data_IF_418818569996
#
_entry.id   IF_418818569996
#
_cell.length_a   1.000
_cell.length_b   1.000
_cell.length_c   1.000
_cell.angle_alpha   90.00
_cell.angle_beta   90.00
_cell.angle_gamma   90.00
#
_symmetry.space_group_name_H-M   'P 1'
#
loop_
_entity.id
_entity.type
_entity.pdbx_description
1 polymer ?
#
# COMPACT_ATOMS: atom_id res chain seq x y z
N UNK A 1 -18.28 -3.27 -67.32
CA UNK A 1 -17.06 -4.34 -66.66
C UNK A 1 -17.02 -3.20 -65.73
N UNK A 2 -17.41 -3.11 -64.84
CA UNK A 2 -16.69 -2.73 -63.28
C UNK A 2 -16.62 -3.17 -62.38
N UNK A 3 -15.27 -3.47 -62.59
CA UNK A 3 -14.57 -4.17 -61.64
C UNK A 3 -14.59 -3.31 -60.00
N UNK A 4 -15.15 -3.85 -59.40
CA UNK A 4 -15.67 -3.37 -58.00
C UNK A 4 -14.40 -3.96 -57.01
N UNK A 5 -13.06 -3.77 -57.31
CA UNK A 5 -12.12 -3.56 -55.75
C UNK A 5 -12.72 -2.65 -55.03
N UNK A 6 -13.70 -3.08 -54.13
CA UNK A 6 -13.62 -2.70 -52.48
C UNK A 6 -12.36 -3.23 -52.06
N UNK A 7 -11.70 -2.51 -51.31
CA UNK A 7 -10.85 -2.87 -50.61
C UNK A 7 -11.42 -3.65 -49.18
N UNK A 8 -11.45 -5.13 -48.79
CA UNK A 8 -12.03 -5.73 -47.83
C UNK A 8 -10.85 -5.50 -46.63
N UNK A 9 -11.67 -4.28 -45.70
CA UNK A 9 -10.82 -3.69 -44.46
C UNK A 9 -11.01 -5.20 -43.78
N UNK A 10 -9.90 -5.30 -43.37
CA UNK A 10 -10.06 -6.90 -42.59
C UNK A 10 -10.39 -6.23 -40.76
N UNK A 11 -11.91 -6.61 -40.70
CA UNK A 11 -12.27 -6.58 -39.29
C UNK A 11 -11.47 -6.35 -38.03
N UNK A 12 -10.64 -6.64 -37.80
CA UNK A 12 -9.52 -7.54 -37.27
C UNK A 12 -8.57 -5.88 -36.78
N UNK A 13 -8.16 -5.35 -38.35
CA UNK A 13 -7.23 -4.26 -38.13
C UNK A 13 -8.39 -3.18 -37.67
N UNK A 14 -9.74 -2.67 -37.73
CA UNK A 14 -10.27 -1.53 -37.49
C UNK A 14 -10.28 -1.56 -35.87
N UNK A 15 -10.63 -3.26 -35.45
CA UNK A 15 -10.85 -3.49 -34.04
C UNK A 15 -9.25 -2.75 -33.29
N UNK A 16 -8.33 -3.27 -34.03
CA UNK A 16 -6.79 -2.70 -33.53
C UNK A 16 -6.49 -1.12 -33.84
N UNK A 17 -7.19 -0.73 -34.38
CA UNK A 17 -7.24 0.79 -34.67
C UNK A 17 -8.02 1.35 -33.73
N UNK A 18 -8.70 0.99 -33.56
CA UNK A 18 -9.64 2.09 -32.45
C UNK A 18 -9.09 1.57 -30.89
N UNK A 19 -8.59 0.07 -30.66
CA UNK A 19 -7.83 0.33 -29.50
C UNK A 19 -6.72 0.80 -29.64
N UNK A 20 -5.89 1.37 -30.21
CA UNK A 20 -4.89 2.10 -30.55
C UNK A 20 -5.16 3.54 -30.22
N UNK A 21 -6.30 3.65 -30.47
CA UNK A 21 -6.43 5.07 -30.64
C UNK A 21 -7.31 5.62 -29.32
N UNK A 22 -8.21 4.65 -28.95
CA UNK A 22 -8.26 4.68 -27.31
C UNK A 22 -7.54 4.75 -26.24
N UNK A 23 -6.51 3.73 -26.63
CA UNK A 23 -5.04 3.85 -25.65
C UNK A 23 -4.61 5.56 -25.73
N UNK A 24 -3.89 6.03 -26.94
CA UNK A 24 -3.54 7.24 -27.40
C UNK A 24 -3.93 8.32 -26.68
N UNK A 25 -6.15 8.11 -26.95
CA UNK A 25 -7.07 9.11 -26.45
C UNK A 25 -6.64 9.46 -24.64
N UNK A 26 -6.47 7.47 -24.35
CA UNK A 26 -6.62 7.94 -22.77
C UNK A 26 -5.19 8.53 -22.21
N UNK A 27 -4.36 8.42 -23.00
CA UNK A 27 -2.91 8.66 -22.50
C UNK A 27 -2.80 10.04 -22.72
N UNK A 28 -3.63 10.54 -23.73
CA UNK A 28 -3.28 12.12 -23.55
C UNK A 28 -4.47 12.87 -22.73
N UNK A 29 -5.20 12.51 -22.50
CA UNK A 29 -6.12 13.02 -21.49
C UNK A 29 -5.97 12.37 -20.22
N UNK A 30 -5.11 11.74 -19.69
CA UNK A 30 -4.30 11.36 -18.24
C UNK A 30 -3.32 12.76 -18.62
N UNK A 31 -2.50 12.74 -19.80
CA UNK A 31 -1.12 13.87 -19.77
C UNK A 31 -2.01 15.10 -19.26
N UNK A 32 -3.10 15.35 -19.81
CA UNK A 32 -3.41 16.65 -19.70
C UNK A 32 -4.28 16.88 -18.23
N UNK A 33 -4.87 16.22 -18.21
CA UNK A 33 -5.19 16.35 -16.49
C UNK A 33 -4.11 16.25 -15.19
N UNK A 34 -3.04 15.96 -15.65
CA UNK A 34 -1.66 16.06 -14.47
C UNK A 34 -1.40 16.95 -14.77
N UNK A 35 -0.84 17.66 -16.36
CA UNK A 35 -0.65 19.46 -16.72
C UNK A 35 -1.73 20.22 -15.95
N UNK A 36 -3.01 19.99 -15.66
CA UNK A 36 -4.18 21.08 -15.13
C UNK A 36 -3.96 20.71 -13.46
N UNK A 37 -3.79 19.45 -12.97
CA UNK A 37 -3.08 19.23 -11.33
C UNK A 37 -1.86 20.25 -11.18
N UNK A 38 -0.78 20.04 -12.02
CA UNK A 38 0.47 20.79 -11.82
C UNK A 38 0.18 21.89 -12.41
N UNK A 39 -0.17 22.38 -12.72
CA UNK A 39 -1.04 24.32 -12.56
C UNK A 39 -1.71 24.46 -11.53
N UNK A 40 -2.17 23.64 -10.80
CA UNK A 40 -3.36 24.15 -9.64
C UNK A 40 -2.88 23.63 -8.48
N UNK A 41 -1.95 22.99 -8.26
CA UNK A 41 -0.86 22.34 -6.77
C UNK A 41 0.33 22.97 -6.95
N UNK A 42 0.38 23.40 -6.04
CA UNK A 42 2.11 23.96 -5.57
C UNK A 42 2.39 23.01 -4.44
N UNK A 43 4.06 22.44 -4.34
CA UNK A 43 4.07 21.57 -3.87
C UNK A 43 5.04 22.49 -2.59
N UNK A 44 4.67 22.58 -1.20
CA UNK A 44 5.57 23.35 -0.64
C UNK A 44 6.22 22.42 0.53
N UNK A 45 7.24 23.37 1.58
CA UNK A 45 7.99 22.18 2.75
C UNK A 45 7.23 23.46 3.44
N UNK A 46 6.93 21.95 5.16
CA UNK A 46 7.00 23.03 6.20
C UNK A 46 8.51 22.75 6.61
N UNK A 47 8.68 24.37 7.37
CA UNK A 47 10.01 24.45 8.10
C UNK A 47 9.96 23.74 9.12
N UNK A 48 8.98 23.59 10.13
CA UNK A 48 9.02 22.41 11.22
C UNK A 48 9.34 21.25 11.46
N UNK A 49 8.50 20.68 10.19
CA UNK A 49 8.57 19.12 10.40
C UNK A 49 9.46 18.95 9.35
N UNK A 50 9.56 19.73 8.21
CA UNK A 50 10.70 19.07 7.07
C UNK A 50 10.16 18.44 6.34
N UNK A 51 8.54 18.12 6.16
CA UNK A 51 7.55 17.81 5.39
C UNK A 51 7.14 18.03 4.56
N UNK A 52 6.71 17.48 2.77
CA UNK A 52 5.85 18.14 2.55
C UNK A 52 4.85 18.62 2.12
N UNK A 53 4.04 19.37 2.01
CA UNK A 53 2.54 19.45 1.96
C UNK A 53 2.34 20.05 0.45
N UNK A 54 1.17 20.21 0.41
CA UNK A 54 0.24 20.15 -1.40
C UNK A 54 -0.96 21.51 -1.16
N UNK A 55 -0.32 22.44 -1.54
CA UNK A 55 -1.59 23.71 -1.26
C UNK A 55 -2.10 23.59 -2.98
N UNK A 56 -3.63 23.74 -2.99
CA UNK A 56 -4.11 23.87 -3.86
C UNK A 56 -4.72 25.41 -4.09
N UNK A 57 -4.20 25.79 -5.09
CA UNK A 57 -4.28 26.87 -5.48
C UNK A 57 -5.34 27.61 -5.78
N UNK A 58 -6.29 26.75 -6.49
CA UNK A 58 -8.27 27.27 -6.93
C UNK A 58 -9.06 27.39 -5.58
N UNK A 59 -8.65 26.30 -4.62
CA UNK A 59 -9.21 26.96 -3.14
C UNK A 59 -8.59 26.93 -2.23
N UNK A 60 -7.60 27.49 -2.31
CA UNK A 60 -6.35 27.90 -1.02
C UNK A 60 -6.40 27.02 0.00
N UNK A 61 -6.80 25.85 -0.06
CA UNK A 61 -6.74 24.62 0.61
C UNK A 61 -5.53 23.71 0.78
N UNK A 62 -4.70 23.69 1.89
CA UNK A 62 -3.89 22.54 2.31
C UNK A 62 -3.66 21.41 2.60
N UNK A 63 -2.95 20.32 1.80
CA UNK A 63 -3.33 18.74 2.24
C UNK A 63 -1.63 17.92 1.98
N UNK A 64 -1.98 17.18 3.49
CA UNK A 64 -0.24 16.50 3.53
C UNK A 64 -0.44 15.24 2.32
N UNK A 65 -1.37 15.22 2.14
CA UNK A 65 -1.46 13.54 1.26
C UNK A 65 -1.34 14.50 -0.09
N UNK A 66 -0.57 13.92 -0.68
CA UNK A 66 -0.21 13.60 -2.12
C UNK A 66 -1.32 13.72 -3.15
N UNK A 67 -2.38 14.58 -3.57
CA UNK A 67 -3.34 14.44 -4.55
C UNK A 67 -3.29 13.68 -5.57
N UNK A 68 -4.39 12.18 -6.25
CA UNK A 68 -4.23 11.36 -6.67
C UNK A 68 -3.79 11.46 -8.49
N UNK A 69 -3.75 12.92 -8.86
CA UNK A 69 -3.63 13.19 -10.20
C UNK A 69 -1.91 13.15 -10.44
N UNK A 70 -1.43 13.83 -8.81
CA UNK A 70 -0.08 14.05 -8.95
C UNK A 70 1.13 12.89 -8.42
N UNK A 71 0.16 11.79 -7.92
CA UNK A 71 0.71 10.76 -7.26
C UNK A 71 0.75 9.51 -8.50
N UNK A 72 0.31 9.84 -9.82
CA UNK A 72 0.20 8.45 -10.94
C UNK A 72 1.41 8.97 -12.04
N UNK A 73 2.25 10.12 -11.93
CA UNK A 73 3.41 10.06 -12.33
C UNK A 73 5.26 9.85 -11.83
N UNK A 74 5.03 9.90 -10.45
CA UNK A 74 5.86 9.74 -9.60
C UNK A 74 6.80 8.32 -9.73
N UNK A 75 7.62 7.95 -10.43
CA UNK A 75 8.23 6.68 -10.28
C UNK A 75 8.72 6.55 -9.23
N UNK A 76 7.89 5.32 -8.31
CA UNK A 76 7.34 4.68 -6.91
C UNK A 76 8.94 4.79 -6.45
N UNK A 77 8.66 6.36 -5.71
CA UNK A 77 9.43 6.47 -4.47
C UNK A 77 8.93 5.03 -3.29
N UNK A 78 9.64 4.37 -2.98
CA UNK A 78 9.11 2.87 -2.57
C UNK A 78 9.54 2.97 -1.27
N UNK A 79 8.71 3.03 -0.39
CA UNK A 79 8.50 2.03 1.49
C UNK A 79 7.82 3.18 1.77
N UNK A 80 6.32 3.11 2.77
CA UNK A 80 6.72 1.36 3.11
C UNK A 80 4.93 2.00 3.84
N UNK A 81 4.12 0.29 4.12
CA UNK A 81 2.91 0.45 4.18
C UNK A 81 2.34 1.35 5.59
N UNK A 82 1.07 1.35 5.57
CA UNK A 82 0.38 1.77 6.60
C UNK A 82 -1.39 1.10 6.32
N UNK A 83 -1.17 -0.54 6.58
CA UNK A 83 -2.96 -0.70 7.34
C UNK A 83 -3.74 0.38 6.92
N UNK A 84 -4.73 -0.17 6.06
CA UNK A 84 -6.32 -0.49 6.31
C UNK A 84 -7.34 0.29 6.95
N UNK A 85 -8.19 0.86 6.32
CA UNK A 85 -9.72 0.44 6.45
C UNK A 85 -10.34 0.55 8.21
N UNK A 86 -11.46 1.53 8.06
CA UNK A 86 -12.73 0.92 7.92
C UNK A 86 -13.71 2.74 7.15
N UNK A 87 -14.65 2.20 6.39
CA UNK A 87 -15.44 3.31 5.93
C UNK A 87 -16.60 3.44 7.36
N UNK A 88 -16.96 4.23 7.71
CA UNK A 88 -18.42 4.91 8.47
C UNK A 88 -18.25 6.08 8.30
N UNK A 89 -19.21 6.59 7.83
CA UNK A 89 -20.55 7.75 8.05
C UNK A 89 -20.36 9.10 8.88
N UNK A 90 -20.79 10.37 8.16
CA UNK A 90 -21.50 11.21 8.44
C UNK A 90 -21.16 12.06 9.53
N UNK A 91 -20.93 13.18 9.30
CA UNK A 91 -21.43 14.84 9.56
C UNK A 91 -20.88 14.80 10.59
N UNK A 92 -20.72 16.49 10.92
CA UNK A 92 -20.72 17.34 12.03
C UNK A 92 -19.79 17.92 12.45
N UNK A 93 -19.33 19.23 12.45
CA UNK A 93 -18.74 20.07 13.25
C UNK A 93 -18.56 21.20 12.15
N UNK A 94 -19.66 22.10 12.13
CA UNK A 94 -19.31 23.76 11.25
C UNK A 94 -18.11 24.21 12.64
N UNK A 95 -17.41 25.07 11.40
CA UNK A 95 -16.42 26.22 12.17
C UNK A 95 -16.41 27.03 10.96
N UNK A 96 -17.63 27.68 10.69
CA UNK A 96 -18.18 29.35 10.14
C UNK A 96 -16.96 29.59 9.65
N UNK A 97 -16.60 30.22 8.28
CA UNK A 97 -15.52 31.20 8.14
C UNK A 97 -16.70 32.32 7.55
N UNK A 98 -16.69 33.45 8.42
CA UNK A 98 -17.14 34.65 8.19
C UNK A 98 -15.68 35.46 8.09
N UNK A 99 -15.27 35.41 6.94
CA UNK A 99 -13.62 36.36 6.56
C UNK A 99 -13.52 36.41 5.16
N UNK A 100 -14.57 37.40 4.69
CA UNK A 100 -14.10 37.96 3.32
C UNK A 100 -12.56 38.01 3.37
N UNK A 101 -12.01 37.54 2.46
CA UNK A 101 -10.95 38.09 2.18
C UNK A 101 -10.93 37.22 0.40
N UNK A 102 -11.53 38.25 -0.11
CA UNK A 102 -11.39 38.00 -1.90
C UNK A 102 -9.78 38.07 -1.93
N UNK A 103 -9.10 36.14 -2.65
CA UNK A 103 -8.47 36.06 -2.93
C UNK A 103 -8.40 36.13 -4.60
N UNK A 104 -7.26 37.47 -4.88
CA UNK A 104 -6.94 37.63 -5.86
C UNK A 104 -6.20 35.98 -7.00
N UNK A 105 -6.83 35.20 -7.74
CA UNK A 105 -5.84 34.32 -8.33
C UNK A 105 -4.98 34.45 -9.57
N UNK A 106 -4.00 35.58 -9.18
CA UNK A 106 -2.64 35.74 -10.44
C UNK A 106 -1.36 35.94 -9.57
N UNK A 107 -1.06 34.88 -8.59
CA UNK A 107 0.55 34.56 -8.07
C UNK A 107 1.33 34.21 -9.97
N UNK A 108 1.87 35.44 -10.47
CA UNK A 108 2.56 35.19 -11.80
C UNK A 108 3.32 34.13 -11.59
N UNK A 109 3.34 33.44 -12.76
CA UNK A 109 4.11 32.25 -13.44
C UNK A 109 5.80 32.53 -12.30
N UNK A 110 6.03 33.38 -12.58
CA UNK A 110 7.54 34.24 -12.21
C UNK A 110 7.28 33.73 -10.44
N UNK A 111 6.46 34.24 -9.90
CA UNK A 111 6.38 34.02 -8.83
C UNK A 111 6.29 32.88 -7.53
N UNK A 112 5.56 32.32 -8.78
CA UNK A 112 5.49 30.42 -8.91
C UNK A 112 6.83 29.57 -9.37
N UNK A 113 7.53 30.20 -10.43
CA UNK A 113 8.79 29.68 -10.23
C UNK A 113 9.78 30.08 -9.04
N UNK A 114 9.49 31.19 -8.49
CA UNK A 114 10.73 32.08 -7.52
C UNK A 114 10.27 30.76 -6.40
N UNK A 115 9.12 30.74 -5.89
CA UNK A 115 8.56 30.09 -4.73
C UNK A 115 9.18 28.28 -4.91
N UNK A 116 9.26 27.46 -5.99
CA UNK A 116 9.37 26.66 -6.21
C UNK A 116 11.30 26.33 -5.97
N UNK A 117 12.47 27.18 -6.61
CA UNK A 117 13.33 27.95 -6.64
C UNK A 117 13.98 27.26 -5.01
N UNK A 118 13.10 28.81 -3.92
CA UNK A 118 13.31 28.47 -2.34
C UNK A 118 12.78 27.28 -1.91
N UNK A 119 11.39 26.30 -2.15
CA UNK A 119 11.29 25.10 -1.78
C UNK A 119 12.60 24.29 -2.01
N UNK A 120 13.14 24.26 -3.28
CA UNK A 120 14.06 23.24 -3.77
C UNK A 120 15.32 23.80 -2.92
N UNK A 121 15.70 24.59 -2.97
CA UNK A 121 16.75 25.59 -1.88
C UNK A 121 16.71 25.21 -0.63
N UNK A 122 15.64 24.88 -0.08
CA UNK A 122 15.65 24.60 1.65
C UNK A 122 15.75 23.40 1.48
N UNK A 123 15.44 22.41 0.87
CA UNK A 123 15.35 20.91 0.75
C UNK A 123 16.78 20.27 0.50
N UNK A 124 17.86 21.24 -0.26
CA UNK A 124 18.88 21.06 -0.50
C UNK A 124 19.65 21.20 0.78
N UNK A 125 18.96 22.46 1.50
CA UNK A 125 19.91 22.87 3.20
C UNK A 125 19.36 21.48 3.90
N UNK A 126 18.67 21.24 4.01
CA UNK A 126 17.90 20.30 4.70
C UNK A 126 18.92 18.97 4.50
N UNK A 127 19.33 18.59 3.27
CA UNK A 127 19.28 17.58 3.43
C UNK A 127 21.14 17.82 3.68
N UNK A 128 21.90 18.85 3.36
CA UNK A 128 22.98 19.20 3.84
C UNK A 128 23.43 19.38 4.78
N UNK A 129 22.37 19.85 6.04
CA UNK A 129 22.86 19.88 7.22
C UNK A 129 22.40 18.24 8.40
N UNK A 130 21.57 17.30 7.60
CA UNK A 130 21.35 16.49 7.46
C UNK A 130 23.37 15.53 7.27
N UNK A 131 23.66 15.74 5.73
CA UNK A 131 24.26 15.07 6.03
C UNK A 131 25.90 15.35 7.20
N UNK A 132 25.88 16.58 7.49
CA UNK A 132 26.56 17.32 8.48
C UNK A 132 26.65 16.42 9.52
N UNK A 133 25.80 16.98 10.20
CA UNK A 133 24.93 16.13 11.09
C UNK A 133 25.33 14.66 11.51
N UNK A 134 25.05 13.75 10.27
CA UNK A 134 26.07 12.61 10.43
C UNK A 134 27.63 12.25 10.05
N UNK A 135 27.98 12.98 9.38
CA UNK A 135 29.30 13.22 9.94
C UNK A 135 29.95 13.40 10.59
N UNK A 136 29.72 14.12 11.62
CA UNK A 136 29.73 14.50 13.06
C UNK A 136 29.17 13.50 13.68
N UNK A 137 28.13 12.49 14.03
CA UNK A 137 28.13 11.70 14.74
C UNK A 137 28.12 10.03 14.41
N UNK A 138 29.46 10.06 13.17
CA UNK A 138 29.23 8.82 12.12
C UNK A 138 29.55 7.94 13.00
N UNK A 139 30.30 8.18 14.22
CA UNK A 139 30.64 6.58 14.48
C UNK A 139 29.45 6.39 15.63
N UNK A 140 28.87 7.04 16.19
CA UNK A 140 27.55 6.76 16.95
C UNK A 140 26.31 5.92 16.18
N UNK A 141 26.63 6.56 15.31
CA UNK A 141 25.33 6.13 14.42
C UNK A 141 25.80 4.84 13.71
N UNK A 142 27.45 4.47 13.21
CA UNK A 142 27.84 3.21 13.02
C UNK A 142 27.74 2.15 13.80
N UNK A 143 27.81 2.50 15.55
CA UNK A 143 27.99 1.64 16.28
C UNK A 143 25.73 1.17 16.77
N UNK A 144 25.18 2.58 16.44
CA UNK A 144 23.59 1.95 16.63
C UNK A 144 23.43 0.95 15.73
N UNK A 145 23.60 1.37 14.36
CA UNK A 145 23.76 0.18 13.14
C UNK A 145 24.06 -1.17 13.17
N UNK A 146 25.50 -1.36 14.00
CA UNK A 146 26.03 -2.71 14.07
C UNK A 146 25.19 -3.27 15.25
N UNK A 147 24.88 -2.43 16.09
CA UNK A 147 23.97 -3.01 17.53
C UNK A 147 22.35 -3.52 16.75
N UNK A 148 21.80 -2.74 15.65
CA UNK A 148 20.15 -3.02 15.09
C UNK A 148 20.56 -4.05 14.63
N UNK A 149 21.63 -4.20 13.60
CA UNK A 149 21.93 -5.39 12.93
C UNK A 149 22.42 -6.76 13.47
N UNK A 150 22.85 -6.75 14.57
CA UNK A 150 23.10 -7.88 15.57
C UNK A 150 21.53 -8.23 16.45
N UNK A 151 21.15 -7.18 16.79
CA UNK A 151 19.98 -7.61 17.73
C UNK A 151 18.65 -8.36 16.63
N UNK A 152 18.80 -7.82 15.17
CA UNK A 152 17.89 -8.73 14.35
C UNK A 152 18.28 -9.90 14.16
N UNK A 153 19.71 -9.99 14.12
CA UNK A 153 19.80 -11.25 13.91
C UNK A 153 19.85 -12.50 14.98
N UNK A 154 20.08 -11.94 15.59
CA UNK A 154 19.60 -12.37 17.48
C UNK A 154 18.09 -12.99 17.85
N UNK A 155 16.99 -12.04 17.28
CA UNK A 155 16.20 -12.32 17.25
C UNK A 155 15.32 -13.15 16.41
N UNK A 156 16.20 -13.16 15.26
CA UNK A 156 15.62 -14.14 13.86
C UNK A 156 16.27 -16.13 14.81
N UNK A 157 17.18 -16.04 15.65
CA UNK A 157 17.76 -17.00 16.41
C UNK A 157 17.16 -17.80 17.43
N UNK A 158 16.49 -16.93 18.31
CA UNK A 158 15.79 -16.74 18.87
C UNK A 158 14.26 -17.20 18.40
N UNK A 159 13.51 -16.74 17.70
CA UNK A 159 12.74 -16.93 16.77
C UNK A 159 12.77 -18.89 16.14
N UNK A 160 13.96 -19.07 15.42
CA UNK A 160 14.17 -20.60 15.58
C UNK A 160 14.23 -21.36 16.13
N UNK A 161 15.04 -21.19 17.45
CA UNK A 161 15.24 -21.93 19.11
C UNK A 161 13.73 -21.84 19.54
N UNK A 162 12.82 -21.07 19.50
CA UNK A 162 11.39 -20.97 19.91
C UNK A 162 10.75 -21.84 19.15
N UNK A 163 10.58 -21.96 18.30
CA UNK A 163 9.82 -22.85 16.89
C UNK A 163 10.70 -24.32 17.30
N UNK A 164 12.00 -24.77 17.41
CA UNK A 164 12.35 -25.86 17.65
C UNK A 164 11.71 -26.16 19.11
N UNK A 165 11.93 -25.81 20.41
CA UNK A 165 11.55 -26.09 21.88
C UNK A 165 9.86 -26.09 21.54
N UNK A 166 9.35 -25.67 20.49
CA UNK A 166 8.12 -25.68 20.62
C UNK A 166 7.32 -26.84 19.57
N UNK A 167 8.10 -27.22 18.90
CA UNK A 167 8.50 -28.57 17.89
C UNK A 167 8.06 -29.78 19.02
N UNK A 168 9.40 -29.50 19.91
CA UNK A 168 9.77 -30.63 20.74
C UNK A 168 9.15 -31.27 21.98
N UNK A 169 7.95 -29.66 22.05
CA UNK A 169 7.18 -29.96 23.13
C UNK A 169 5.41 -30.24 22.71
N UNK A 170 5.57 -29.81 21.49
CA UNK A 170 4.19 -30.25 20.82
C UNK A 170 4.22 -31.52 20.81
N UNK A 171 5.64 -32.58 20.08
CA UNK A 171 5.77 -33.96 19.97
C UNK A 171 5.70 -34.47 21.24
N UNK A 172 6.19 -33.96 22.28
CA UNK A 172 6.46 -34.39 23.50
C UNK A 172 4.83 -34.79 24.08
N UNK A 173 3.76 -33.81 23.90
CA UNK A 173 2.36 -33.66 24.40
C UNK A 173 1.80 -34.66 23.45
N UNK A 174 2.34 -34.53 22.21
CA UNK A 174 1.57 -35.70 21.25
C UNK A 174 1.77 -37.24 21.64
N UNK A 175 3.23 -37.42 21.95
CA UNK A 175 3.36 -38.88 22.46
C UNK A 175 2.37 -38.96 23.95
N UNK A 176 2.65 -38.36 24.87
CA UNK A 176 1.46 -38.75 26.18
C UNK A 176 0.05 -38.50 25.65
N UNK A 177 -0.29 -37.96 24.71
CA UNK A 177 -1.59 -38.24 24.34
C UNK A 177 -2.35 -39.41 23.92
N UNK A 178 -0.88 -39.82 23.12
CA UNK A 178 -1.37 -41.67 22.18
C UNK A 178 -1.15 -42.25 23.98
N UNK A 179 -0.08 -41.96 24.44
CA UNK A 179 0.04 -43.05 25.57
C UNK A 179 -1.49 -43.46 26.60
N UNK A 180 -2.08 -42.03 26.94
CA UNK A 180 -3.27 -42.02 27.32
C UNK A 180 -4.26 -42.53 26.49
N UNK A 181 -4.39 -43.07 25.43
CA UNK A 181 -5.43 -43.51 24.10
C UNK A 181 -6.25 -42.67 23.55
N UNK A 182 -5.64 -41.36 23.74
CA UNK A 182 -5.88 -40.48 22.72
C UNK A 182 -5.60 -40.49 21.01
N UNK A 183 -6.84 -40.54 20.33
CA UNK A 183 -6.19 -40.78 18.97
C UNK A 183 -6.27 -39.31 18.45
N UNK A 184 -5.08 -39.05 17.53
CA UNK A 184 -4.72 -37.93 16.78
C UNK A 184 -5.88 -37.54 15.86
N UNK A 185 -6.50 -36.32 16.08
CA UNK A 185 -7.45 -35.97 15.20
C UNK A 185 -6.61 -35.96 13.59
N UNK A 186 -7.34 -36.84 12.80
CA UNK A 186 -6.88 -36.48 11.14
C UNK A 186 -6.49 -35.27 10.92
N UNK A 187 -6.16 -34.05 10.58
CA UNK A 187 -6.01 -32.72 10.00
C UNK A 187 -6.72 -33.00 8.43
N UNK A 188 -7.71 -33.48 8.36
CA UNK A 188 -8.21 -33.30 7.15
C UNK A 188 -9.17 -32.27 6.59
N UNK A 189 -9.01 -31.12 5.63
CA UNK A 189 -9.74 -30.38 4.81
C UNK A 189 -11.42 -31.06 4.82
N UNK A 190 -12.34 -30.26 4.83
CA UNK A 190 -13.85 -30.72 4.44
C UNK A 190 -13.42 -31.36 2.70
N UNK A 191 -13.12 -30.61 2.37
CA UNK A 191 -12.60 -30.87 1.15
C UNK A 191 -11.97 -32.22 0.47
N UNK A 192 -10.43 -32.71 1.42
CA UNK A 192 -9.72 -33.90 1.45
C UNK A 192 -11.33 -34.97 1.90
N UNK A 193 -11.95 -34.48 2.67
CA UNK A 193 -13.05 -35.87 3.39
C UNK A 193 -13.95 -35.97 2.76
N UNK A 194 -14.51 -35.37 1.75
CA UNK A 194 -15.60 -35.21 0.63
C UNK A 194 -14.66 -36.35 -0.34
N UNK A 195 -13.78 -35.46 -0.86
CA UNK A 195 -12.66 -36.37 -1.86
C UNK A 195 -12.25 -38.10 -1.69
N UNK A 196 -12.83 -38.39 -0.70
CA UNK A 196 -12.38 -39.88 0.09
C UNK A 196 -13.57 -40.64 0.21
N UNK A 197 -14.71 -39.79 0.32
CA UNK A 197 -15.91 -40.01 0.59
C UNK A 197 -16.69 -40.49 2.22
N UNK A 198 -16.08 -39.85 3.21
CA UNK A 198 -15.99 -39.78 4.31
C UNK A 198 -17.27 -38.68 4.81
N UNK A 199 -18.37 -38.96 5.06
CA UNK A 199 -19.28 -38.33 5.34
C UNK A 199 -19.68 -37.99 6.96
N UNK A 200 -19.40 -38.77 7.67
CA UNK A 200 -19.34 -39.02 8.82
C UNK A 200 -18.33 -37.98 9.45
N UNK A 201 -16.99 -37.30 8.58
CA UNK A 201 -15.89 -36.76 9.17
C UNK A 201 -16.25 -35.04 8.58
N UNK A 202 -16.99 -35.13 7.12
CA UNK A 202 -17.69 -33.81 6.76
C UNK A 202 -18.46 -33.27 7.52
N UNK A 203 -19.54 -33.94 8.31
CA UNK A 203 -20.06 -33.59 9.26
C UNK A 203 -19.89 -33.24 10.42
N UNK A 204 -18.69 -34.08 11.00
CA UNK A 204 -17.69 -33.68 12.37
C UNK A 204 -17.25 -32.59 11.88
N UNK A 205 -16.72 -32.33 10.93
CA UNK A 205 -16.11 -31.24 10.42
C UNK A 205 -16.67 -29.44 10.37
N UNK A 206 -17.56 -30.30 10.04
CA UNK A 206 -18.90 -29.04 9.74
C UNK A 206 -19.16 -28.31 10.90
N UNK A 207 -19.14 -29.62 12.17
CA UNK A 207 -19.84 -29.22 13.46
C UNK A 207 -18.75 -28.40 14.06
N UNK A 208 -17.61 -28.88 14.12
CA UNK A 208 -16.53 -28.03 14.78
C UNK A 208 -16.13 -26.59 13.93
N UNK A 209 -17.05 -26.06 13.26
CA UNK A 209 -16.94 -24.97 12.70
C UNK A 209 -15.95 -24.96 11.27
N UNK A 210 -15.51 -25.76 10.94
CA UNK A 210 -14.72 -25.55 9.47
C UNK A 210 -15.08 -25.09 8.09
N UNK A 211 -14.78 -24.20 7.65
CA UNK A 211 -15.01 -23.29 6.30
C UNK A 211 -15.02 -24.78 5.13
N UNK A 212 -16.29 -24.75 4.66
CA UNK A 212 -15.96 -25.41 3.03
C UNK A 212 -15.02 -25.06 2.22
N UNK A 213 -14.61 -23.77 2.18
CA UNK A 213 -13.76 -23.10 1.35
C UNK A 213 -12.08 -23.14 1.72
N UNK A 214 -11.86 -23.57 2.91
CA UNK A 214 -10.76 -23.71 3.25
C UNK A 214 -9.75 -24.07 2.62
N UNK A 215 -8.74 -23.74 2.12
CA UNK A 215 -7.79 -25.03 1.78
C UNK A 215 -6.56 -25.40 2.89
N UNK A 216 -6.85 -25.31 3.91
CA UNK A 216 -6.25 -25.50 5.20
C UNK A 216 -7.29 -26.23 6.14
N UNK A 217 -6.61 -26.88 6.94
CA UNK A 217 -7.77 -27.46 8.24
C UNK A 217 -7.61 -26.43 9.33
N UNK A 218 -7.81 -25.10 9.48
CA UNK A 218 -7.67 -24.93 10.49
C UNK A 218 -9.44 -24.13 10.32
N UNK A 219 -9.82 -24.30 11.81
CA UNK A 219 -11.21 -23.65 12.05
C UNK A 219 -11.26 -22.42 11.37
N UNK A 220 -12.32 -21.35 11.01
CA UNK A 220 -12.33 -20.29 10.53
C UNK A 220 -12.49 -19.25 12.04
N UNK A 221 -12.73 -19.63 13.13
CA UNK A 221 -12.74 -19.14 14.14
C UNK A 221 -11.40 -18.32 14.88
N UNK A 222 -10.37 -18.80 14.67
CA UNK A 222 -9.19 -18.33 14.57
C UNK A 222 -8.89 -17.48 14.09
N UNK A 223 -9.36 -17.23 13.11
CA UNK A 223 -8.59 -15.86 12.00
C UNK A 223 -9.26 -14.71 12.13
N UNK A 224 -10.27 -14.33 13.18
CA UNK A 224 -11.05 -13.27 13.63
C UNK A 224 -10.66 -12.76 14.54
N UNK A 225 -9.44 -13.30 15.59
CA UNK A 225 -9.10 -12.45 16.73
C UNK A 225 -7.54 -12.17 16.52
N UNK A 226 -7.20 -10.75 15.76
CA UNK A 226 -5.92 -10.42 16.05
C UNK A 226 -6.13 -9.32 14.72
N UNK A 227 -7.15 -8.12 15.32
CA UNK A 227 -7.19 -6.65 15.39
C UNK A 227 -6.11 -5.83 16.14
#
# INVERSE_FOLDING_TARGET
>A
MVDDSTPVVNEETEVLVVRLQTLYRARRARQQAVELANGSYLKCWDAVSGLAYYCNLRTGLSSWKKPLLLAARDPVEALAPTISTLDEDVNTLESKPEGEAGINPQLSLKDRHHQREESLAFKKKCEGEKRELMLRHRRKIARAMRRFDKDALDEKSRTRQERQTKLKQDNQQLLQDLYDGKKKENVETIREAAMRGNLDRIEKLLDLGFSVDAESAKPSFLYTLSA
#
